data_IF_531761368045
#
_entry.id   IF_531761368045
#
_cell.length_a   1.000
_cell.length_b   1.000
_cell.length_c   1.000
_cell.angle_alpha   90.00
_cell.angle_beta   90.00
_cell.angle_gamma   90.00
#
_symmetry.space_group_name_H-M   'P 1'
#
loop_
_entity.id
_entity.type
_entity.pdbx_description
1 polymer ?
#
# COMPACT_ATOMS: atom_id res chain seq x y z
N UNK A 1 4.83 -28.12 8.28
CA UNK A 1 3.81 -26.79 9.04
C UNK A 1 5.16 -25.25 9.44
N UNK A 2 4.75 -25.00 8.38
CA UNK A 2 5.42 -23.46 7.98
C UNK A 2 4.92 -22.19 8.73
N UNK A 3 4.69 -21.32 10.14
CA UNK A 3 4.16 -20.94 10.78
C UNK A 3 4.75 -18.90 10.20
N UNK A 4 4.50 -18.97 8.83
CA UNK A 4 4.70 -18.11 8.00
C UNK A 4 3.58 -16.57 9.35
N UNK A 5 4.32 -15.79 10.18
CA UNK A 5 3.67 -14.84 10.85
C UNK A 5 3.49 -13.62 10.18
N UNK A 6 1.84 -13.87 9.72
CA UNK A 6 1.27 -12.64 9.23
C UNK A 6 0.99 -11.58 10.03
N UNK A 7 1.57 -10.58 9.78
CA UNK A 7 1.03 -9.27 10.83
C UNK A 7 -0.78 -9.38 10.84
N UNK A 8 -1.38 -9.78 12.47
CA UNK A 8 -2.77 -9.91 12.81
C UNK A 8 -3.32 -8.49 12.14
N UNK A 9 -4.13 -8.97 10.50
CA UNK A 9 -5.53 -7.40 10.74
C UNK A 9 -6.35 -7.38 11.52
N UNK A 10 -6.26 -6.67 12.57
CA UNK A 10 -7.33 -6.32 13.25
C UNK A 10 -8.67 -5.98 12.21
N UNK A 11 -9.42 -6.67 11.68
CA UNK A 11 -10.61 -6.19 10.64
C UNK A 11 -11.49 -5.56 11.67
N UNK A 12 -11.70 -4.22 11.60
CA UNK A 12 -12.23 -3.65 12.14
C UNK A 12 -13.55 -3.48 10.68
N UNK A 13 -14.61 -3.99 11.44
CA UNK A 13 -15.82 -4.52 11.04
C UNK A 13 -16.43 -3.45 10.21
N UNK A 14 -15.90 -2.90 8.98
CA UNK A 14 -16.03 -2.15 7.87
C UNK A 14 -15.74 -2.49 6.46
N UNK A 15 -16.90 -3.48 5.66
CA UNK A 15 -16.37 -3.49 3.98
C UNK A 15 -15.21 -2.26 3.03
N UNK A 16 -13.99 -3.04 3.69
CA UNK A 16 -13.13 -2.26 3.09
C UNK A 16 -12.68 -2.63 1.08
N UNK A 17 -13.41 -1.19 0.40
CA UNK A 17 -13.89 -1.60 -0.45
C UNK A 17 -12.32 -1.79 -0.95
N UNK A 18 -12.77 -3.50 -1.83
CA UNK A 18 -11.33 -3.89 -2.60
C UNK A 18 -11.06 -2.84 -4.33
N UNK A 19 -9.64 -2.47 -4.14
CA UNK A 19 -9.41 -1.92 -5.21
C UNK A 19 -9.05 -2.91 -6.43
N UNK A 20 -9.13 -3.16 -7.29
CA UNK A 20 -8.87 -4.09 -8.20
C UNK A 20 -7.25 -3.19 -9.25
N UNK A 21 -6.47 -3.39 -9.34
CA UNK A 21 -5.47 -2.74 -10.66
C UNK A 21 -5.45 -3.73 -11.51
N UNK A 22 -5.21 -3.66 -12.92
CA UNK A 22 -4.57 -4.37 -13.04
C UNK A 22 -2.97 -3.76 -14.35
N UNK A 23 -2.42 -4.41 -13.69
CA UNK A 23 -0.60 -3.86 -14.54
C UNK A 23 0.09 -5.03 -14.62
N UNK A 24 1.06 -4.90 -15.37
CA UNK A 24 2.31 -5.83 -15.81
C UNK A 24 2.69 -6.71 -14.58
N UNK A 25 2.78 -7.97 -14.98
CA UNK A 25 3.27 -8.82 -13.95
C UNK A 25 5.24 -8.49 -13.70
N UNK A 26 5.40 -7.51 -14.52
CA UNK A 26 6.85 -6.54 -14.42
C UNK A 26 6.75 -5.82 -13.70
N UNK A 27 5.72 -4.83 -13.79
CA UNK A 27 5.65 -4.08 -12.91
C UNK A 27 5.26 -4.29 -11.43
N UNK A 28 4.58 -5.64 -11.34
CA UNK A 28 4.06 -5.48 -9.95
C UNK A 28 5.22 -6.61 -9.23
N UNK A 29 5.84 -7.04 -9.79
CA UNK A 29 8.01 -7.49 -8.89
C UNK A 29 8.38 -6.28 -8.53
N UNK A 30 8.30 -5.14 -9.88
CA UNK A 30 9.17 -4.03 -8.88
C UNK A 30 8.32 -3.66 -7.79
N UNK A 31 7.29 -3.05 -7.51
CA UNK A 31 6.30 -2.81 -6.25
C UNK A 31 6.18 -3.70 -5.53
N UNK A 32 6.82 -5.47 -5.29
CA UNK A 32 7.31 -5.92 -4.56
C UNK A 32 8.41 -5.86 -3.87
N UNK A 33 9.15 -5.65 -4.43
CA UNK A 33 10.97 -5.23 -4.25
C UNK A 33 10.87 -4.17 -3.73
N UNK A 34 10.53 -3.10 -3.92
CA UNK A 34 10.28 -1.89 -3.25
C UNK A 34 9.21 -1.37 -2.29
N UNK A 35 8.31 -2.59 -1.79
CA UNK A 35 7.50 -2.85 -0.42
C UNK A 35 8.39 -3.79 0.26
N UNK A 36 9.10 -5.02 -0.13
CA UNK A 36 9.95 -5.69 0.78
C UNK A 36 10.87 -5.22 1.17
N UNK A 37 11.47 -3.70 0.86
CA UNK A 37 13.09 -3.09 1.07
C UNK A 37 12.34 -2.24 2.02
N UNK A 38 10.68 -1.61 1.78
CA UNK A 38 10.09 -0.72 2.77
C UNK A 38 9.57 -1.63 3.94
N UNK A 39 9.98 -2.73 3.66
CA UNK A 39 9.28 -3.96 5.53
C UNK A 39 8.08 -4.21 5.41
N UNK A 40 6.88 -3.74 4.36
CA UNK A 40 5.36 -3.68 4.23
C UNK A 40 5.24 -4.51 3.43
N UNK A 41 3.65 -4.94 3.37
CA UNK A 41 3.18 -5.31 2.17
C UNK A 41 2.95 -4.63 1.56
N UNK A 42 2.74 -5.07 -0.26
CA UNK A 42 2.55 -4.05 -1.25
C UNK A 42 1.21 -3.38 -1.16
N UNK A 43 0.11 -4.21 -0.72
CA UNK A 43 -1.05 -3.32 -0.12
C UNK A 43 -1.23 -1.90 0.82
N UNK A 44 -0.17 -2.24 1.75
CA UNK A 44 0.42 -1.46 2.52
C UNK A 44 1.19 -0.23 2.04
N UNK A 45 2.12 -0.58 1.14
CA UNK A 45 3.02 0.20 0.76
C UNK A 45 2.48 0.45 -0.15
N UNK A 46 1.82 0.84 -0.88
CA UNK A 46 0.76 1.50 -2.25
C UNK A 46 -0.46 1.94 -1.44
N UNK A 47 -0.36 2.26 -0.22
CA UNK A 47 -1.36 3.05 0.69
C UNK A 47 -0.97 4.37 1.50
N UNK A 48 0.59 3.81 1.34
CA UNK A 48 1.27 4.55 1.81
C UNK A 48 1.76 5.61 1.14
N UNK A 49 2.23 5.29 -0.09
CA UNK A 49 2.56 6.20 -1.55
C UNK A 49 1.39 6.88 -2.00
N UNK A 50 0.02 6.48 -2.01
CA UNK A 50 -0.89 7.20 -1.93
C UNK A 50 -1.20 8.31 -0.83
N UNK A 51 -0.95 7.97 0.26
CA UNK A 51 -1.09 8.99 1.28
C UNK A 51 -0.66 9.97 1.54
N UNK A 52 1.19 9.95 1.24
CA UNK A 52 2.20 11.00 0.99
C UNK A 52 1.55 11.83 -0.30
N UNK A 53 1.31 11.06 -1.40
CA UNK A 53 1.12 11.81 -2.34
C UNK A 53 0.16 12.80 -2.03
N UNK A 54 -0.89 12.35 -1.47
CA UNK A 54 -2.42 13.39 -1.14
C UNK A 54 -1.53 14.08 -0.20
N UNK A 55 -1.03 14.53 0.73
CA UNK A 55 -0.18 15.59 1.72
C UNK A 55 0.45 16.25 0.72
N UNK A 56 1.60 15.50 -0.04
CA UNK A 56 2.17 16.70 -0.69
C UNK A 56 1.63 17.33 -1.82
N UNK A 57 0.14 17.13 -2.52
CA UNK A 57 -0.77 18.07 -3.14
C UNK A 57 -1.80 18.37 -2.20
N UNK A 58 -1.94 18.40 -0.81
CA UNK A 58 -2.97 18.88 0.09
C UNK A 58 -2.20 19.98 0.17
N UNK A 59 -0.61 20.51 0.91
CA UNK A 59 0.69 21.23 0.82
C UNK A 59 0.85 22.26 -0.25
N UNK A 60 0.51 21.51 -1.55
CA UNK A 60 1.03 22.34 -3.02
C UNK A 60 -0.73 23.18 -3.34
N UNK A 61 -1.74 22.43 -2.94
CA UNK A 61 -2.90 22.96 -3.70
C UNK A 61 -3.47 24.30 -2.09
N UNK A 62 -2.78 23.95 -0.92
CA UNK A 62 -3.26 25.13 0.14
C UNK A 62 -2.45 25.96 0.35
N UNK A 63 -1.62 26.52 -0.63
CA UNK A 63 -0.84 27.60 -0.54
C UNK A 63 -1.44 28.81 -0.18
N UNK A 64 -2.06 29.02 1.02
CA UNK A 64 -2.56 30.49 1.43
C UNK A 64 -1.24 30.86 2.15
#
# INVERSE_FOLDING_TARGET
MSTVKYDAKQSASGKNPAFQIRISPELKAQFEVAAKDAGMSLGNWLKTLGRDELERLDRENNQI
#
